data_IF_727778074340
#
_entry.id   IF_727778074340
#
_cell.length_a   1.000
_cell.length_b   1.000
_cell.length_c   1.000
_cell.angle_alpha   90.00
_cell.angle_beta   90.00
_cell.angle_gamma   90.00
#
_symmetry.space_group_name_H-M   'P 1'
#
loop_
_entity.id
_entity.type
_entity.pdbx_description
1 polymer ?
#
# COMPACT_ATOMS: atom_id res chain seq x y z
N UNK A 1 15.63 10.25 -9.07
CA UNK A 1 15.60 10.77 -6.85
C UNK A 1 14.82 9.89 -6.74
N UNK A 2 15.47 9.43 -5.70
CA UNK A 2 15.03 7.66 -4.86
C UNK A 2 13.93 8.51 -3.73
N UNK A 3 12.88 7.78 -3.74
CA UNK A 3 11.72 9.07 -2.47
C UNK A 3 12.20 7.54 -1.02
N UNK A 4 12.69 8.43 -0.52
CA UNK A 4 13.09 8.21 1.11
C UNK A 4 11.44 7.72 1.84
N UNK A 5 11.56 6.21 2.36
CA UNK A 5 10.13 6.46 2.92
C UNK A 5 10.85 5.89 4.53
N UNK A 6 10.36 6.58 5.47
CA UNK A 6 11.20 6.59 6.74
C UNK A 6 9.38 5.72 7.50
N UNK A 7 10.03 5.34 8.53
CA UNK A 7 9.22 4.42 9.78
C UNK A 7 7.98 4.92 9.99
N UNK A 8 8.43 5.86 10.39
CA UNK A 8 7.79 7.10 11.22
C UNK A 8 7.00 7.93 9.98
N UNK A 9 6.71 7.69 8.48
CA UNK A 9 6.00 8.66 7.59
C UNK A 9 4.65 7.78 7.88
N UNK A 10 3.69 8.23 7.16
CA UNK A 10 1.98 7.44 7.14
C UNK A 10 1.81 7.63 5.69
N UNK A 11 1.89 6.26 5.46
CA UNK A 11 1.22 6.08 4.17
C UNK A 11 -0.32 6.23 3.73
N UNK A 12 -0.54 6.58 2.85
CA UNK A 12 -2.18 6.87 2.49
C UNK A 12 -2.19 7.20 0.91
N UNK A 13 -3.48 6.56 0.25
CA UNK A 13 -3.65 6.14 -0.76
C UNK A 13 -3.99 7.78 -1.17
N UNK A 14 -3.30 8.46 -2.31
CA UNK A 14 -3.56 9.68 -3.58
C UNK A 14 -4.84 9.66 -3.56
N UNK A 15 -5.34 10.93 -3.40
CA UNK A 15 -6.85 11.47 -3.71
C UNK A 15 -7.33 11.22 -5.11
N UNK A 16 -8.35 10.95 -4.89
CA UNK A 16 -8.52 9.96 -6.66
C UNK A 16 -8.12 8.33 -6.53
N UNK A 17 -7.88 7.76 -5.48
CA UNK A 17 -7.28 6.73 -5.49
C UNK A 17 -8.08 5.92 -4.61
N UNK A 18 -8.69 4.49 -5.45
CA UNK A 18 -9.66 3.96 -4.49
C UNK A 18 -9.68 2.38 -4.46
N UNK A 19 -9.85 1.18 -3.66
CA UNK A 19 -9.84 0.39 -3.73
C UNK A 19 -11.15 -0.55 -4.27
N UNK A 20 -11.05 -1.63 -4.78
CA UNK A 20 -12.11 -2.50 -5.66
C UNK A 20 -12.02 -3.86 -5.13
N UNK A 21 -13.02 -4.57 -6.58
CA UNK A 21 -12.99 -5.73 -6.59
C UNK A 21 -13.40 -5.84 -7.79
N UNK A 22 -12.00 -6.70 -8.81
CA UNK A 22 -12.74 -7.08 -10.17
C UNK A 22 -14.38 -8.13 -10.26
N UNK A 23 -15.22 -7.50 -11.07
CA UNK A 23 -16.21 -7.57 -11.29
C UNK A 23 -16.43 -9.48 -11.86
N UNK A 24 -14.93 -9.96 -12.70
CA UNK A 24 -15.10 -10.78 -13.11
C UNK A 24 -14.63 -11.97 -12.54
N UNK A 25 -13.98 -11.93 -10.92
CA UNK A 25 -13.25 -13.00 -10.55
C UNK A 25 -12.85 -12.39 -9.02
N UNK A 26 -13.30 -11.01 -8.37
CA UNK A 26 -13.41 -10.79 -7.38
C UNK A 26 -12.07 -10.36 -6.75
N UNK A 27 -11.10 -10.32 -7.64
CA UNK A 27 -9.64 -9.84 -7.81
C UNK A 27 -9.53 -8.40 -6.88
N UNK A 28 -8.63 -8.51 -5.96
CA UNK A 28 -8.74 -7.03 -5.19
C UNK A 28 -7.79 -6.15 -6.37
N UNK A 29 -8.22 -4.84 -6.35
CA UNK A 29 -7.80 -3.80 -7.69
C UNK A 29 -7.43 -2.51 -6.91
N UNK A 30 -6.99 -1.87 -7.30
CA UNK A 30 -6.68 -0.31 -7.15
C UNK A 30 -7.22 0.55 -8.07
N UNK A 31 -8.10 1.13 -7.93
CA UNK A 31 -8.77 2.26 -9.09
C UNK A 31 -7.87 3.47 -9.38
N UNK A 32 -7.66 4.03 -9.89
CA UNK A 32 -7.03 5.50 -10.30
C UNK A 32 -7.50 6.24 -11.60
N UNK A 33 -7.34 7.55 -12.09
CA UNK A 33 -7.76 8.29 -12.75
C UNK A 33 -6.69 7.40 -14.41
N UNK A 34 -5.85 6.90 -14.22
CA UNK A 34 -5.05 7.12 -14.89
C UNK A 34 -5.46 5.41 -15.59
N UNK A 35 -5.78 4.03 -14.77
CA UNK A 35 -5.88 2.69 -14.87
C UNK A 35 -6.45 1.78 -14.00
N UNK A 36 -5.75 1.11 -13.57
CA UNK A 36 -6.36 -0.29 -12.88
C UNK A 36 -5.08 -0.78 -12.39
N UNK A 37 -4.51 -1.84 -11.80
CA UNK A 37 -3.99 -2.15 -10.91
C UNK A 37 -4.33 -2.55 -10.50
N UNK A 38 -4.04 -4.28 -11.07
CA UNK A 38 -4.38 -6.01 -9.82
C UNK A 38 -3.49 -6.44 -8.86
N UNK A 39 -4.31 -6.45 -8.02
CA UNK A 39 -3.56 -6.61 -6.27
C UNK A 39 -3.56 -7.94 -6.38
N UNK A 40 -1.99 -8.67 -5.80
CA UNK A 40 -2.46 -10.11 -4.73
C UNK A 40 -2.72 -9.61 -3.54
N UNK A 41 -2.59 -10.74 -2.73
CA UNK A 41 -3.51 -10.94 -1.70
C UNK A 41 -2.21 -10.00 -0.82
N UNK A 42 -1.41 -10.16 -0.60
CA UNK A 42 -0.54 -9.19 -0.25
C UNK A 42 -0.62 -7.46 0.15
N UNK A 43 -0.68 -7.56 -1.40
CA UNK A 43 -0.27 -5.97 -1.60
C UNK A 43 -2.11 -5.24 -1.27
N UNK A 44 -3.02 -5.87 -1.76
CA UNK A 44 -4.04 -5.32 -0.74
C UNK A 44 -4.55 -5.44 0.55
N UNK A 45 -4.06 -6.17 1.65
CA UNK A 45 -3.76 -6.46 2.93
C UNK A 45 -2.91 -4.77 3.17
N UNK A 46 -1.92 -5.11 2.90
CA UNK A 46 -1.61 -3.51 2.51
C UNK A 46 -1.69 -2.28 2.28
N UNK A 47 -2.31 -2.49 1.19
CA UNK A 47 -3.55 -0.79 0.78
C UNK A 47 -3.94 -0.82 1.70
N UNK A 48 -5.00 -1.80 2.10
CA UNK A 48 -6.19 -1.39 3.11
C UNK A 48 -5.82 -0.67 4.58
N UNK A 49 -4.67 -1.06 4.62
CA UNK A 49 -4.31 -0.33 5.99
C UNK A 49 -3.41 1.25 5.30
N UNK A 50 -3.41 1.50 4.36
CA UNK A 50 -2.91 2.86 4.08
C UNK A 50 -3.55 4.36 3.97
N UNK A 51 -4.48 4.36 5.10
CA UNK A 51 -5.44 5.53 6.03
C UNK A 51 -4.64 7.08 5.81
N UNK A 52 -3.52 6.98 5.90
CA UNK A 52 -3.00 7.81 6.68
C UNK A 52 -2.96 8.05 8.16
N UNK A 53 -3.27 6.61 9.24
CA UNK A 53 -3.53 6.77 10.61
C UNK A 53 -2.29 5.92 10.90
N UNK A 54 -2.03 5.45 10.34
CA UNK A 54 -0.67 4.41 10.78
C UNK A 54 0.59 4.69 10.04
N UNK A 55 1.62 4.72 10.88
CA UNK A 55 2.96 4.94 10.54
C UNK A 55 3.46 3.61 9.50
N UNK A 56 4.57 3.72 9.15
CA UNK A 56 5.20 2.53 8.01
C UNK A 56 5.63 1.17 8.94
N UNK A 57 6.42 1.80 10.08
CA UNK A 57 6.40 0.67 10.68
C UNK A 57 5.51 -0.08 11.89
N UNK A 58 4.20 0.78 12.29
CA UNK A 58 2.85 -0.32 12.40
C UNK A 58 2.36 -0.47 11.76
N UNK A 59 2.54 -0.29 9.98
CA UNK A 59 1.97 -1.14 9.18
C UNK A 59 2.37 -2.28 9.12
N UNK A 60 3.52 -2.23 8.85
CA UNK A 60 4.49 -3.68 8.81
C UNK A 60 4.32 -4.82 9.96
N UNK A 61 4.07 -4.29 11.01
CA UNK A 61 4.24 -5.13 11.58
C UNK A 61 2.27 -5.76 11.91
N UNK A 62 1.46 -4.80 11.75
CA UNK A 62 0.31 -5.44 11.24
C UNK A 62 -0.16 -6.47 10.37
N UNK A 63 1.05 -6.11 9.26
CA UNK A 63 0.51 -7.09 7.88
C UNK A 63 1.59 -8.39 8.21
N UNK A 64 2.79 -8.22 9.33
CA UNK A 64 3.55 -9.75 9.15
C UNK A 64 2.93 -10.34 10.35
N UNK A 65 2.67 -9.45 11.21
CA UNK A 65 1.76 -11.04 12.27
C UNK A 65 0.58 -11.55 11.88
N UNK A 66 -0.37 -10.83 10.97
CA UNK A 66 -1.28 -11.96 10.17
C UNK A 66 -0.81 -13.06 9.11
N UNK A 67 0.14 -12.39 8.14
CA UNK A 67 0.95 -13.21 7.43
C UNK A 67 2.21 -13.56 7.55
N UNK A 68 2.50 -14.90 7.85
CA UNK A 68 3.33 -15.35 8.26
C UNK A 68 4.72 -15.42 7.16
N UNK A 69 4.33 -14.90 6.29
CA UNK A 69 5.21 -15.54 4.92
C UNK A 69 5.56 -14.48 4.33
N UNK A 70 5.41 -13.27 4.65
CA UNK A 70 5.35 -11.50 4.40
C UNK A 70 6.60 -11.24 4.82
N UNK A 71 7.91 -10.82 4.51
CA UNK A 71 8.75 -10.25 4.84
C UNK A 71 8.42 -8.50 4.63
N UNK A 72 9.09 -8.34 5.76
CA UNK A 72 9.29 -6.45 6.26
C UNK A 72 9.95 -5.70 4.96
N UNK A 73 10.93 -6.23 4.00
CA UNK A 73 11.46 -5.88 2.53
C UNK A 73 10.39 -5.88 1.83
N UNK A 74 9.89 -7.23 1.85
CA UNK A 74 8.51 -7.33 0.51
C UNK A 74 7.54 -5.89 0.88
N UNK A 75 7.06 -5.52 1.65
CA UNK A 75 6.24 -4.70 2.33
C UNK A 75 6.86 -3.37 1.96
N UNK A 76 8.01 -3.11 1.97
CA UNK A 76 8.67 -1.78 1.70
C UNK A 76 8.73 -1.63 0.70
N UNK A 77 9.65 -2.58 -0.16
CA UNK A 77 9.52 -2.60 -2.00
C UNK A 77 8.00 -2.07 -2.59
N UNK A 78 6.73 -2.47 -1.44
CA UNK A 78 6.21 -2.34 -2.31
C UNK A 78 5.01 -1.02 -2.33
N UNK A 79 5.36 -0.02 -0.52
CA UNK A 79 5.37 0.98 -0.62
C UNK A 79 6.02 1.88 -1.87
N UNK A 80 7.42 1.47 -1.31
CA UNK A 80 8.46 2.80 -2.64
C UNK A 80 7.75 2.63 -3.74
N UNK A 81 7.34 1.15 -4.34
CA UNK A 81 6.68 1.50 -6.21
C UNK A 81 5.23 1.84 -5.71
N UNK A 82 4.45 1.79 -4.92
CA UNK A 82 3.37 2.23 -5.47
C UNK A 82 3.27 3.76 -4.60
N UNK A 83 4.67 4.10 -3.84
CA UNK A 83 4.84 6.14 -4.04
C UNK A 83 5.36 6.78 -5.06
N UNK A 84 6.27 5.74 -5.53
CA UNK A 84 6.80 5.89 -7.29
C UNK A 84 5.78 6.39 -8.32
N UNK A 85 4.78 5.17 -8.45
CA UNK A 85 3.56 5.19 -9.25
C UNK A 85 2.46 6.51 -8.96
N UNK A 86 3.02 7.41 -7.49
CA UNK A 86 1.92 8.06 -7.41
C UNK A 86 0.54 7.73 -6.92
N UNK A 87 0.98 6.42 -6.92
CA UNK A 87 -0.73 5.79 -6.09
C UNK A 87 -0.55 6.59 -4.37
N UNK A 88 0.33 6.07 -3.83
CA UNK A 88 0.50 6.69 -2.30
C UNK A 88 1.00 7.70 -2.31
N UNK A 89 0.71 8.47 -1.24
CA UNK A 89 1.41 9.47 -0.69
C UNK A 89 2.00 9.57 0.91
N UNK A 90 2.73 10.24 1.63
CA UNK A 90 3.37 9.95 2.86
C UNK A 90 3.03 11.44 3.35
N UNK A 91 2.09 11.07 4.79
CA UNK A 91 2.59 12.28 5.79
C UNK A 91 3.13 12.50 6.76
N UNK A 92 4.08 13.38 6.71
CA UNK A 92 5.42 12.98 8.01
C UNK A 92 4.61 12.67 9.73
N UNK A 93 4.64 11.77 10.46
CA UNK A 93 4.01 11.75 11.57
C UNK A 93 4.72 12.31 12.71
#
# INVERSE_FOLDING_TARGET
MTATLALTDRPALRRGVRTGTDPLDGAPILLFPEGVLFLNQTAAAVIQRCDGSRSVAALVQAVTEVYDDVLVEDVMSLLRDLIAQRLLVTRRG
#
